data_IF_717077222191
#
_entry.id   IF_717077222191
#
_cell.length_a   1.000
_cell.length_b   1.000
_cell.length_c   1.000
_cell.angle_alpha   90.00
_cell.angle_beta   90.00
_cell.angle_gamma   90.00
#
_symmetry.space_group_name_H-M   'P 1'
#
loop_
_entity.id
_entity.type
_entity.pdbx_description
1 polymer ?
#
# COMPACT_ATOMS: atom_id res chain seq x y z
N UNK A 1 -1.19 25.66 -5.55
CA UNK A 1 -0.90 24.28 -6.09
C UNK A 1 1.02 24.52 -6.08
N UNK A 2 0.96 25.80 -6.42
CA UNK A 2 2.81 26.09 -6.35
C UNK A 2 3.54 26.37 -4.72
N UNK A 3 2.26 26.95 -4.31
CA UNK A 3 3.02 27.32 -2.87
C UNK A 3 3.09 25.88 -1.72
N UNK A 4 1.63 25.41 -1.79
CA UNK A 4 1.80 23.98 -1.44
C UNK A 4 2.86 23.15 -1.68
N UNK A 5 3.60 23.09 -3.00
CA UNK A 5 5.00 22.08 -3.21
C UNK A 5 6.20 23.22 -2.31
N UNK A 6 5.85 24.08 -1.94
CA UNK A 6 7.10 25.30 -1.49
C UNK A 6 6.92 24.82 -0.02
N UNK A 7 6.18 24.84 0.67
CA UNK A 7 6.04 24.00 2.15
C UNK A 7 6.38 22.92 2.34
N UNK A 8 5.92 21.93 1.27
CA UNK A 8 5.67 20.78 1.51
C UNK A 8 7.31 20.40 1.36
N UNK A 9 8.28 20.85 0.30
CA UNK A 9 9.63 20.73 0.35
C UNK A 9 10.52 20.93 1.47
N UNK A 10 10.11 22.48 2.23
CA UNK A 10 10.92 22.46 3.39
C UNK A 10 10.56 21.84 4.41
N UNK A 11 9.26 21.26 4.48
CA UNK A 11 8.74 20.11 5.70
C UNK A 11 9.35 19.04 5.43
N UNK A 12 9.38 18.53 4.03
CA UNK A 12 10.08 17.19 4.27
C UNK A 12 11.98 16.92 4.13
N UNK A 13 12.29 18.64 3.99
CA UNK A 13 13.12 19.49 4.18
C UNK A 13 13.67 18.74 5.54
N UNK A 14 12.92 19.27 6.22
CA UNK A 14 13.20 19.28 7.91
C UNK A 14 13.53 18.00 8.24
N UNK A 15 12.72 17.32 7.56
CA UNK A 15 12.71 15.00 7.99
C UNK A 15 13.92 14.93 7.70
N UNK A 16 14.65 15.29 6.32
CA UNK A 16 15.59 14.68 5.40
C UNK A 16 16.71 15.31 6.55
N UNK A 17 16.82 16.19 7.44
CA UNK A 17 17.89 16.65 7.86
C UNK A 17 18.59 15.72 9.44
N UNK A 18 17.30 14.77 9.69
CA UNK A 18 17.50 14.39 10.89
C UNK A 18 18.60 13.20 11.05
N UNK A 19 19.55 13.48 10.29
CA UNK A 19 20.65 12.51 10.27
C UNK A 19 21.05 11.13 9.00
N UNK A 20 21.51 11.45 7.87
CA UNK A 20 22.12 10.61 7.02
C UNK A 20 23.18 9.30 7.94
N UNK A 21 22.76 8.29 7.63
CA UNK A 21 22.76 6.78 8.47
C UNK A 21 24.59 7.02 8.46
N UNK A 22 24.86 7.43 7.39
CA UNK A 22 26.40 7.55 6.98
C UNK A 22 27.38 8.27 8.14
N UNK A 23 26.85 9.44 8.97
CA UNK A 23 27.33 9.83 9.74
C UNK A 23 28.07 9.52 11.14
N UNK A 24 27.17 8.13 11.74
CA UNK A 24 26.81 7.64 12.65
C UNK A 24 28.26 6.45 12.96
N UNK A 25 28.97 6.27 12.02
CA UNK A 25 29.92 5.12 12.07
C UNK A 25 31.17 5.59 12.52
N UNK A 26 31.51 7.21 13.25
CA UNK A 26 32.83 6.76 13.72
C UNK A 26 32.67 7.91 15.14
N UNK A 27 31.66 7.69 15.52
CA UNK A 27 31.28 8.49 16.76
C UNK A 27 31.17 8.02 17.99
N UNK A 28 31.31 8.00 19.33
CA UNK A 28 31.59 7.24 20.24
C UNK A 28 30.33 7.08 20.93
N UNK A 29 30.00 5.70 21.72
CA UNK A 29 29.02 5.18 22.27
C UNK A 29 27.52 6.68 23.22
N UNK A 30 28.72 7.29 23.71
CA UNK A 30 27.87 8.14 24.08
C UNK A 30 27.31 9.52 23.67
N UNK A 31 28.13 10.19 22.61
CA UNK A 31 27.36 10.79 21.72
C UNK A 31 26.65 10.20 20.70
N UNK A 32 26.52 8.88 20.21
CA UNK A 32 25.64 8.33 19.48
C UNK A 32 24.08 8.37 20.36
N UNK A 33 24.32 8.15 21.45
CA UNK A 33 22.99 7.96 22.64
C UNK A 33 22.90 9.50 22.74
N UNK A 34 23.24 10.75 23.04
CA UNK A 34 22.88 12.10 23.00
C UNK A 34 22.56 12.65 21.61
N UNK A 35 23.00 11.84 20.46
CA UNK A 35 22.10 11.96 19.45
C UNK A 35 21.05 11.80 19.12
N UNK A 36 20.89 10.81 19.79
CA UNK A 36 19.26 10.06 19.42
C UNK A 36 18.57 10.21 20.30
N UNK A 37 19.06 10.56 21.34
CA UNK A 37 17.97 11.40 22.15
C UNK A 37 17.42 12.64 21.62
N UNK A 38 18.04 13.47 21.09
CA UNK A 38 17.90 15.14 20.46
C UNK A 38 16.96 14.74 19.05
N UNK A 39 17.35 13.57 18.39
CA UNK A 39 16.06 12.89 17.13
C UNK A 39 15.30 12.81 17.89
N UNK A 40 14.77 11.51 19.19
CA UNK A 40 13.76 11.30 19.54
C UNK A 40 13.14 12.36 19.94
N UNK A 41 13.49 13.33 20.97
CA UNK A 41 12.73 14.08 21.05
C UNK A 41 12.58 15.24 20.20
N UNK A 42 13.05 15.47 18.91
CA UNK A 42 12.28 16.05 17.78
C UNK A 42 11.11 15.28 16.93
N UNK A 43 11.32 14.08 16.83
CA UNK A 43 10.49 13.14 16.21
C UNK A 43 8.96 13.24 17.48
N UNK A 44 9.15 13.05 18.23
CA UNK A 44 8.21 13.24 19.30
C UNK A 44 7.56 14.60 19.18
N UNK A 45 8.40 15.36 18.98
CA UNK A 45 7.45 17.23 18.74
C UNK A 45 6.92 16.83 17.57
N UNK A 46 7.50 16.55 16.49
CA UNK A 46 6.83 16.47 14.89
C UNK A 46 5.35 15.08 14.98
N UNK A 47 5.30 13.88 15.95
CA UNK A 47 4.33 12.73 16.35
C UNK A 47 3.23 14.34 17.37
N UNK A 48 3.48 14.71 17.81
CA UNK A 48 2.17 15.84 18.73
C UNK A 48 2.01 17.03 18.17
N UNK A 49 3.02 17.31 17.43
CA UNK A 49 1.88 18.49 16.51
C UNK A 49 1.49 17.76 15.06
N UNK A 50 1.91 16.71 14.47
CA UNK A 50 1.02 15.97 13.60
C UNK A 50 -0.58 15.37 14.18
N UNK A 51 -0.28 14.94 15.40
CA UNK A 51 -1.48 14.39 16.27
C UNK A 51 -2.76 15.72 16.31
N UNK A 52 -1.97 16.92 17.09
CA UNK A 52 -2.85 17.98 17.38
C UNK A 52 -3.43 18.48 16.08
N UNK A 53 -2.32 18.27 14.92
CA UNK A 53 -3.04 19.17 13.60
C UNK A 53 -4.04 17.99 13.24
N UNK A 54 -4.44 16.83 13.41
CA UNK A 54 -5.17 15.77 12.60
C UNK A 54 -6.67 15.64 13.44
N UNK A 55 -6.82 15.62 14.62
CA UNK A 55 -7.50 16.33 15.49
C UNK A 55 -8.51 17.77 15.22
N UNK A 56 -7.98 18.82 15.18
CA UNK A 56 -8.31 19.97 14.56
C UNK A 56 -9.06 19.27 13.13
N UNK A 57 -8.31 18.64 11.77
CA UNK A 57 -9.19 18.78 10.80
C UNK A 57 -10.63 17.54 11.28
N UNK A 58 -9.92 16.81 12.40
CA UNK A 58 -11.42 16.10 12.25
C UNK A 58 -12.63 17.14 12.92
N UNK A 59 -12.44 17.67 13.93
CA UNK A 59 -13.40 18.47 14.38
C UNK A 59 -14.11 20.01 13.30
N UNK A 60 -12.82 20.21 12.00
CA UNK A 60 -13.65 20.89 11.25
C UNK A 60 -14.75 20.15 10.57
N UNK A 61 -14.04 18.69 9.84
CA UNK A 61 -14.71 17.92 9.02
C UNK A 61 -16.26 17.07 9.84
N UNK A 62 -15.98 16.98 11.12
CA UNK A 62 -17.54 16.75 11.80
C UNK A 62 -18.60 18.05 12.04
N UNK A 63 -17.47 19.37 11.96
CA UNK A 63 -18.85 20.52 11.89
C UNK A 63 -19.20 20.80 10.86
N UNK A 64 -18.53 20.26 9.50
CA UNK A 64 -19.00 20.31 8.40
C UNK A 64 -20.13 19.29 7.73
N UNK A 65 -19.94 18.01 8.63
CA UNK A 65 -21.07 16.49 8.31
C UNK A 65 -22.15 17.30 9.36
N UNK A 66 -22.24 17.87 10.49
CA UNK A 66 -23.55 18.25 11.06
C UNK A 66 -24.18 19.34 10.80
N UNK A 67 -23.52 20.17 10.11
CA UNK A 67 -24.39 21.61 9.53
C UNK A 67 -24.98 21.07 8.57
N UNK A 68 -26.41 21.71 8.21
CA UNK A 68 -27.04 21.40 7.12
C UNK A 68 -26.61 22.97 6.17
N UNK A 69 -26.38 23.83 6.68
CA UNK A 69 -25.88 25.26 6.03
C UNK A 69 -24.61 25.29 6.79
N UNK A 70 -23.49 25.95 6.05
CA UNK A 70 -22.19 26.42 6.47
C UNK A 70 -22.64 27.73 7.19
N UNK A 71 -22.35 28.06 8.24
CA UNK A 71 -22.75 28.91 9.57
C UNK A 71 -21.00 30.33 8.81
N UNK A 72 -21.54 31.43 8.80
CA UNK A 72 -20.23 32.36 9.30
C UNK A 72 -19.40 32.26 9.71
N UNK A 73 -20.21 31.71 11.41
CA UNK A 73 -19.22 31.37 12.08
C UNK A 73 -18.42 29.62 12.18
N UNK A 74 -18.60 28.74 11.80
CA UNK A 74 -18.47 27.75 10.89
C UNK A 74 -17.23 28.03 9.70
N UNK A 75 -17.41 28.95 8.72
CA UNK A 75 -16.42 29.00 7.76
C UNK A 75 -15.33 30.18 9.25
N UNK A 76 -15.23 30.75 10.22
CA UNK A 76 -14.33 31.55 10.81
C UNK A 76 -13.38 30.96 11.67
N UNK A 77 -13.93 29.36 12.35
CA UNK A 77 -13.14 28.75 12.66
C UNK A 77 -12.61 27.94 11.70
N UNK A 78 -13.03 27.56 11.05
CA UNK A 78 -12.33 26.91 10.05
C UNK A 78 -11.53 27.72 9.13
N UNK A 79 -11.37 28.95 8.71
CA UNK A 79 -10.53 29.72 8.46
C UNK A 79 -9.20 30.20 9.08
N UNK A 80 -9.56 30.18 10.64
CA UNK A 80 -8.38 30.01 11.49
C UNK A 80 -7.17 29.09 11.70
N UNK A 81 -8.23 28.00 11.45
CA UNK A 81 -7.45 26.73 11.80
C UNK A 81 -6.88 26.48 10.54
N UNK A 82 -7.32 26.54 8.93
CA UNK A 82 -6.38 26.68 7.48
C UNK A 82 -5.38 27.59 8.08
N UNK A 83 -5.23 28.68 8.78
CA UNK A 83 -4.47 29.75 8.69
C UNK A 83 -3.39 29.05 9.56
N UNK A 84 -3.41 28.36 10.57
CA UNK A 84 -2.47 27.40 11.72
C UNK A 84 -1.82 26.61 10.83
N UNK A 85 -1.99 25.87 9.70
CA UNK A 85 -1.28 24.92 9.21
C UNK A 85 -0.94 25.31 7.90
N UNK A 86 -0.71 26.80 7.56
CA UNK A 86 -0.28 27.77 6.76
C UNK A 86 -1.11 27.46 5.17
N UNK A 87 -2.30 26.65 4.85
CA UNK A 87 -2.90 26.94 4.23
C UNK A 87 -3.01 27.94 3.41
N UNK A 88 -3.52 28.60 2.23
CA UNK A 88 -2.89 29.49 1.75
C UNK A 88 -4.43 30.31 1.81
N UNK A 89 -4.55 31.80 1.63
CA UNK A 89 -5.92 32.47 1.51
C UNK A 89 -6.87 31.80 0.26
N UNK A 90 -6.32 31.08 -0.60
CA UNK A 90 -7.47 30.12 -1.84
C UNK A 90 -8.00 28.83 -1.09
N UNK A 91 -7.30 28.07 -0.10
CA UNK A 91 -8.12 27.38 0.74
C UNK A 91 -9.50 28.05 1.21
N UNK A 92 -8.97 29.06 1.95
CA UNK A 92 -10.37 29.78 2.56
C UNK A 92 -11.39 30.30 1.91
N UNK A 93 -11.33 30.04 0.32
CA UNK A 93 -12.31 30.21 -0.55
C UNK A 93 -12.63 29.17 -0.97
N UNK A 94 -12.92 28.00 -0.61
CA UNK A 94 -13.67 26.55 -0.41
C UNK A 94 -14.99 26.71 0.16
N UNK A 95 -16.09 27.05 -0.64
CA UNK A 95 -17.42 26.96 -0.60
C UNK A 95 -17.93 26.27 -0.80
N UNK A 96 -17.53 25.26 -1.75
CA UNK A 96 -18.17 23.64 -1.46
C UNK A 96 -17.91 22.62 -1.13
N UNK A 97 -18.74 22.82 0.25
CA UNK A 97 -19.02 22.10 1.53
C UNK A 97 -18.23 20.22 0.76
N UNK A 98 -18.87 19.68 -0.16
CA UNK A 98 -18.47 18.19 -0.66
C UNK A 98 -17.23 17.95 -0.65
N UNK A 99 -16.56 19.45 -1.75
CA UNK A 99 -14.95 19.56 -1.69
C UNK A 99 -13.86 19.73 -0.50
N UNK A 100 -14.50 20.18 0.42
CA UNK A 100 -14.32 20.99 1.30
C UNK A 100 -13.91 19.36 2.97
N UNK A 101 -15.06 18.31 2.44
CA UNK A 101 -14.86 17.31 3.15
C UNK A 101 -13.46 16.38 2.04
N UNK A 102 -13.61 16.43 1.37
CA UNK A 102 -12.79 15.33 0.10
C UNK A 102 -11.42 16.48 0.46
N UNK A 103 -11.01 17.31 0.71
CA UNK A 103 -9.48 18.02 0.85
C UNK A 103 -9.05 17.41 2.28
N UNK A 104 -10.45 17.64 3.50
CA UNK A 104 -9.63 17.28 4.77
C UNK A 104 -9.48 15.46 4.85
N UNK A 105 -10.09 14.87 4.49
CA UNK A 105 -10.15 13.86 4.74
C UNK A 105 -8.51 13.03 3.75
N UNK A 106 -8.50 13.95 2.67
CA UNK A 106 -7.19 13.36 1.84
C UNK A 106 -5.90 14.03 3.03
N UNK A 107 -6.10 15.28 3.91
CA UNK A 107 -4.91 15.61 4.87
C UNK A 107 -4.77 15.01 6.06
N UNK A 108 -6.11 14.27 6.49
CA UNK A 108 -5.67 13.11 7.33
C UNK A 108 -5.35 12.04 7.13
N UNK A 109 -5.45 11.54 5.98
CA UNK A 109 -4.67 10.36 5.50
C UNK A 109 -3.36 10.70 5.20
N UNK A 110 -3.02 11.92 4.99
CA UNK A 110 -1.75 12.12 4.97
C UNK A 110 -1.07 12.17 6.19
N UNK A 111 -1.71 12.73 7.23
CA UNK A 111 -1.36 13.35 8.82
C UNK A 111 -1.15 11.60 9.29
N UNK A 112 -1.93 10.74 8.84
CA UNK A 112 -1.64 9.11 9.44
C UNK A 112 -0.57 8.85 8.79
N UNK A 113 0.06 8.99 7.78
CA UNK A 113 1.21 8.45 6.62
C UNK A 113 2.10 9.21 7.23
N UNK A 114 2.06 10.16 7.78
CA UNK A 114 3.52 10.83 8.43
C UNK A 114 3.84 10.40 9.76
N UNK A 115 2.71 10.20 10.69
CA UNK A 115 2.42 9.18 11.80
C UNK A 115 3.18 8.38 12.02
N UNK A 116 2.29 7.53 11.04
CA UNK A 116 3.37 5.97 10.78
C UNK A 116 4.47 5.96 10.56
N UNK A 117 4.84 6.64 9.70
CA UNK A 117 6.65 7.08 9.49
C UNK A 117 7.01 7.57 10.43
N UNK A 118 6.76 8.30 10.97
CA UNK A 118 7.59 8.89 12.27
C UNK A 118 7.50 8.24 13.51
N UNK A 119 6.44 7.17 14.04
CA UNK A 119 6.20 6.51 14.75
C UNK A 119 7.26 4.89 14.45
N UNK A 120 7.45 5.18 13.77
CA UNK A 120 8.32 3.87 12.92
C UNK A 120 10.02 4.05 13.33
N UNK A 121 10.43 5.49 13.42
CA UNK A 121 11.44 6.12 13.96
C UNK A 121 11.98 5.95 14.99
N UNK A 122 10.74 6.52 15.82
CA UNK A 122 10.95 6.77 17.21
C UNK A 122 11.64 5.26 18.19
N UNK A 123 11.02 3.78 17.84
CA UNK A 123 10.50 2.57 18.68
C UNK A 123 10.70 1.54 17.77
N UNK A 124 12.20 1.59 17.30
CA UNK A 124 12.32 -0.11 15.98
C UNK A 124 12.58 -1.05 17.13
N UNK A 125 12.83 -0.79 18.27
CA UNK A 125 13.81 -1.85 19.20
C UNK A 125 12.68 -2.32 20.21
N UNK A 126 11.87 -1.72 20.96
CA UNK A 126 11.13 -2.51 21.70
C UNK A 126 9.29 -2.83 21.05
N UNK A 127 9.04 -2.06 20.94
CA UNK A 127 7.76 -2.59 20.17
C UNK A 127 7.90 -4.43 19.43
N UNK A 128 8.40 -3.61 18.46
CA UNK A 128 8.93 -4.98 17.62
C UNK A 128 9.12 -6.30 18.36
N UNK A 129 10.01 -6.12 19.37
CA UNK A 129 10.32 -7.37 20.51
C UNK A 129 8.79 -7.67 21.18
N UNK A 130 8.29 -6.72 21.60
CA UNK A 130 6.95 -7.13 22.27
C UNK A 130 5.90 -7.63 21.48
N UNK A 131 5.94 -7.01 19.96
CA UNK A 131 4.77 -7.74 18.95
C UNK A 131 5.20 -9.28 18.62
N UNK A 132 6.60 -9.70 18.74
CA UNK A 132 7.47 -10.80 18.33
C UNK A 132 6.59 -11.83 18.88
N UNK A 133 5.70 -11.77 20.44
CA UNK A 133 5.10 -13.05 21.73
C UNK A 133 3.87 -12.73 21.07
N UNK A 134 3.02 -11.84 20.39
CA UNK A 134 1.74 -12.22 20.71
C UNK A 134 1.37 -12.68 18.98
N UNK A 135 0.27 -13.52 19.06
CA UNK A 135 -0.44 -14.14 18.02
C UNK A 135 -0.80 -13.40 17.30
N UNK A 136 -0.49 -13.04 15.43
CA UNK A 136 -1.16 -12.14 15.09
C UNK A 136 -2.66 -11.88 14.76
N UNK A 137 -3.64 -10.74 15.13
CA UNK A 137 -5.52 -11.27 14.85
C UNK A 137 -5.45 -10.30 13.40
N UNK A 138 -6.69 -10.84 13.23
CA UNK A 138 -7.54 -10.49 11.83
C UNK A 138 -7.84 -8.76 12.16
N UNK A 139 -8.03 -8.40 13.16
CA UNK A 139 -7.82 -6.84 13.19
C UNK A 139 -6.54 -5.88 13.05
N UNK A 140 -5.11 -6.47 12.84
CA UNK A 140 -3.91 -6.11 12.54
C UNK A 140 -3.87 -6.40 10.80
N UNK A 141 -4.45 -6.81 10.40
CA UNK A 141 -4.48 -6.91 8.55
C UNK A 141 -5.49 -6.35 7.83
N UNK A 142 -6.95 -6.28 8.89
CA UNK A 142 -8.06 -5.81 7.83
C UNK A 142 -8.51 -4.49 8.60
N UNK A 143 -8.82 -3.87 7.73
CA UNK A 143 -9.96 -2.45 8.09
C UNK A 143 -11.12 -2.73 9.14
N UNK A 144 -11.15 -1.77 10.28
CA UNK A 144 -11.93 -1.99 11.16
C UNK A 144 -13.08 -2.40 11.05
N UNK A 145 -14.19 -1.74 9.70
CA UNK A 145 -15.23 -2.20 9.18
C UNK A 145 -15.32 -3.56 9.03
N UNK A 146 -14.63 -3.91 8.33
CA UNK A 146 -15.03 -5.38 7.93
C UNK A 146 -13.73 -6.58 9.04
N UNK A 147 -13.51 -6.37 9.46
CA UNK A 147 -12.86 -7.56 10.47
C UNK A 147 -13.72 -8.10 11.56
N UNK A 148 -14.64 -8.00 11.33
CA UNK A 148 -15.33 -8.90 12.01
C UNK A 148 -16.46 -9.63 11.27
N UNK A 149 -16.28 -9.68 9.98
CA UNK A 149 -16.44 -11.04 9.19
C UNK A 149 -15.38 -12.56 8.70
N UNK A 150 -14.31 -11.22 8.74
CA UNK A 150 -13.34 -12.32 8.15
C UNK A 150 -12.72 -13.87 8.81
N UNK A 151 -12.89 -14.41 7.55
CA UNK A 151 -12.33 -15.65 7.80
C UNK A 151 -10.98 -15.72 7.67
N UNK A 152 -10.23 -16.53 7.94
CA UNK A 152 -8.84 -17.31 8.28
C UNK A 152 -9.10 -18.80 8.05
N UNK A 153 -8.42 -19.43 7.74
CA UNK A 153 -8.22 -21.00 7.79
C UNK A 153 -7.10 -21.20 8.69
N UNK A 154 -5.99 -20.48 8.69
CA UNK A 154 -5.01 -20.78 9.74
C UNK A 154 -4.24 -19.31 10.62
N UNK A 155 -3.49 -19.37 11.78
CA UNK A 155 -2.56 -18.27 12.09
C UNK A 155 -1.65 -17.66 11.16
N UNK A 156 -1.24 -18.71 10.42
CA UNK A 156 0.02 -18.99 9.80
C UNK A 156 -0.75 -18.52 8.70
N UNK A 157 -1.87 -18.05 8.02
CA UNK A 157 -2.32 -17.81 6.68
C UNK A 157 -2.63 -16.26 6.98
N UNK A 158 -2.05 -15.43 8.11
CA UNK A 158 -2.44 -14.12 8.80
C UNK A 158 -0.74 -13.75 8.43
N UNK A 159 -0.21 -14.74 8.82
CA UNK A 159 1.49 -13.93 8.77
C UNK A 159 1.76 -13.98 7.11
N UNK A 160 0.56 -14.59 6.27
CA UNK A 160 1.40 -14.13 4.34
C UNK A 160 0.29 -12.85 3.90
N UNK A 161 0.09 -12.05 4.95
CA UNK A 161 -1.51 -10.86 4.33
C UNK A 161 -0.66 -9.96 4.88
N UNK A 162 -0.59 -8.91 3.67
CA UNK A 162 0.15 -7.43 3.51
C UNK A 162 -1.18 -6.89 4.05
N UNK A 163 -0.65 -6.38 5.13
CA UNK A 163 -1.94 -5.67 5.86
C UNK A 163 -2.71 -4.32 5.39
N UNK A 164 -4.05 -3.81 5.88
CA UNK A 164 -4.78 -3.01 4.61
C UNK A 164 -4.00 -1.88 4.18
N UNK A 165 -3.72 -1.56 5.44
CA UNK A 165 -2.70 -0.19 4.99
C UNK A 165 -2.13 0.16 3.96
N UNK A 166 -1.24 -0.92 3.95
CA UNK A 166 0.18 -1.09 3.39
C UNK A 166 -0.22 -1.76 1.53
N UNK A 167 -1.20 -2.63 1.81
CA UNK A 167 -1.82 -2.98 0.55
C UNK A 167 -2.49 -1.95 -0.36
N UNK A 168 -3.06 -1.04 0.69
CA UNK A 168 -4.01 0.07 -0.22
C UNK A 168 -2.43 1.02 -0.28
N UNK A 169 -1.71 1.51 0.34
CA UNK A 169 -0.93 2.30 0.00
C UNK A 169 0.21 1.74 -1.59
N UNK A 170 0.58 0.42 -2.09
CA UNK A 170 1.16 -0.51 -2.53
C UNK A 170 0.27 -0.38 -3.66
N UNK A 171 -1.32 -0.86 -4.29
CA UNK A 171 -2.05 -0.74 -5.25
C UNK A 171 -2.26 0.47 -5.75
N UNK A 172 -2.28 1.76 -4.85
CA UNK A 172 -2.32 2.98 -5.52
C UNK A 172 -0.94 3.39 -6.13
N UNK A 173 0.36 3.40 -5.63
CA UNK A 173 1.52 3.12 -6.00
C UNK A 173 1.73 2.50 -7.01
N UNK A 174 1.43 1.11 -7.60
CA UNK A 174 1.30 0.51 -8.67
C UNK A 174 0.37 0.84 -9.99
N UNK A 175 -1.11 1.41 -8.98
CA UNK A 175 -1.54 1.41 -10.42
C UNK A 175 -1.93 3.24 -11.24
N UNK A 176 -1.08 4.25 -10.28
CA UNK A 176 -0.63 5.25 -10.61
C UNK A 176 0.93 4.82 -11.41
N UNK A 177 1.14 3.95 -11.32
CA UNK A 177 2.60 4.06 -11.99
C UNK A 177 2.24 3.38 -13.64
N UNK A 178 1.18 2.21 -13.42
CA UNK A 178 0.55 2.18 -14.76
C UNK A 178 0.21 3.09 -15.35
N UNK A 179 -0.55 3.60 -14.66
CA UNK A 179 -1.20 4.52 -15.42
C UNK A 179 -0.51 6.02 -15.93
N UNK A 180 1.21 6.03 -15.33
CA UNK A 180 2.12 7.08 -16.04
C UNK A 180 2.39 6.35 -17.01
N UNK A 181 3.11 5.07 -17.21
CA UNK A 181 3.45 4.56 -18.05
C UNK A 181 2.76 4.43 -19.36
N UNK A 182 1.54 3.85 -19.30
CA UNK A 182 0.46 3.52 -20.29
C UNK A 182 -0.53 4.26 -20.41
N UNK A 183 -0.60 5.44 -20.00
CA UNK A 183 -1.61 6.80 -20.10
C UNK A 183 -3.16 6.55 -19.88
N UNK A 184 -3.44 5.19 -19.41
CA UNK A 184 -4.44 4.43 -19.02
C UNK A 184 -4.55 3.31 -17.90
N UNK A 185 -5.76 3.01 -17.05
CA UNK A 185 -5.71 2.48 -15.69
C UNK A 185 -5.65 0.55 -16.46
N UNK A 186 -4.80 -0.58 -16.19
CA UNK A 186 -5.23 -2.16 -16.50
C UNK A 186 -7.00 -2.34 -16.79
N UNK A 187 -7.34 -2.91 -17.96
CA UNK A 187 -8.25 -3.45 -17.65
C UNK A 187 -8.78 -4.95 -16.77
N UNK A 188 -7.31 -5.51 -16.51
CA UNK A 188 -7.07 -6.94 -16.12
C UNK A 188 -6.36 -6.56 -14.74
N UNK A 189 -6.75 -6.85 -13.83
CA UNK A 189 -5.57 -7.04 -12.36
C UNK A 189 -5.94 -8.72 -12.00
N UNK A 190 -4.62 -9.21 -12.15
CA UNK A 190 -4.46 -10.57 -11.89
C UNK A 190 -3.77 -11.04 -10.22
N UNK A 191 -4.22 -10.84 -9.38
CA UNK A 191 -3.40 -11.20 -8.27
C UNK A 191 -2.97 -12.80 -8.07
N UNK A 192 -1.90 -13.10 -8.42
CA UNK A 192 -1.30 -14.62 -8.82
C UNK A 192 -1.27 -15.62 -7.21
N UNK A 193 -0.53 -14.82 -6.24
CA UNK A 193 -0.77 -15.75 -4.75
C UNK A 193 -2.16 -14.83 -3.64
N UNK A 194 -3.13 -14.86 -4.17
CA UNK A 194 -4.36 -14.17 -3.66
C UNK A 194 -4.39 -14.26 -2.12
N UNK A 195 -3.82 -15.20 -1.60
CA UNK A 195 -3.99 -15.46 0.27
C UNK A 195 -5.14 -15.59 0.48
N UNK A 196 -5.58 -15.06 1.54
CA UNK A 196 -6.83 -14.54 2.23
C UNK A 196 -7.25 -13.21 1.60
N UNK A 197 -6.87 -12.43 0.91
CA UNK A 197 -7.26 -11.26 0.25
C UNK A 197 -6.39 -9.57 0.52
N UNK A 198 -5.23 -9.90 1.42
CA UNK A 198 -4.64 -8.42 1.47
C UNK A 198 -4.53 -7.61 0.14
N UNK A 199 -3.87 -8.06 -0.59
CA UNK A 199 -3.52 -7.31 -1.78
C UNK A 199 -4.56 -7.40 -2.64
N UNK A 200 -5.30 -7.91 -2.63
CA UNK A 200 -6.56 -8.01 -3.86
C UNK A 200 -7.99 -7.14 -3.44
N UNK A 201 -7.69 -6.80 -2.06
CA UNK A 201 -8.21 -5.64 -1.21
C UNK A 201 -8.14 -4.35 -1.30
N UNK A 202 -6.60 -4.42 -1.25
CA UNK A 202 -5.69 -3.64 -1.87
C UNK A 202 -6.28 -2.36 -3.08
N UNK A 203 -5.79 -3.27 -4.24
CA UNK A 203 -6.74 -2.71 -5.71
C UNK A 203 -8.15 -2.63 -5.43
N UNK A 204 -9.03 -3.62 -4.92
CA UNK A 204 -10.34 -2.99 -4.73
C UNK A 204 -11.28 -1.64 -4.27
N UNK A 205 -10.25 -1.46 -3.33
CA UNK A 205 -10.42 -0.17 -2.69
C UNK A 205 -9.81 1.24 -3.30
N UNK A 206 -8.57 0.86 -3.88
CA UNK A 206 -8.08 2.35 -4.53
C UNK A 206 -8.70 2.49 -6.20
N UNK A 207 -8.94 1.44 -6.98
CA UNK A 207 -9.93 1.22 -7.86
C UNK A 207 -10.91 2.00 -7.55
N UNK A 208 -12.12 1.49 -6.35
CA UNK A 208 -13.23 1.88 -5.86
C UNK A 208 -13.42 3.19 -5.60
N UNK A 209 -12.13 4.00 -5.46
CA UNK A 209 -11.65 5.36 -4.62
C UNK A 209 -11.50 6.07 -5.50
N UNK A 210 -10.52 5.73 -6.55
CA UNK A 210 -9.90 7.05 -7.34
C UNK A 210 -10.34 6.40 -9.31
N UNK A 211 -10.75 5.54 -9.38
CA UNK A 211 -11.16 4.61 -10.59
C UNK A 211 -12.28 4.30 -10.96
N UNK A 212 -13.62 4.70 -10.17
CA UNK A 212 -14.86 4.01 -10.27
C UNK A 212 -15.29 4.05 -11.58
N UNK A 213 -14.76 5.15 -12.25
CA UNK A 213 -15.87 5.22 -13.62
C UNK A 213 -15.38 4.66 -14.82
N UNK A 214 -13.75 3.60 -14.34
CA UNK A 214 -13.27 2.70 -15.74
C UNK A 214 -13.71 1.36 -15.29
N UNK A 215 -13.69 0.13 -16.25
CA UNK A 215 -14.54 -0.43 -15.85
C UNK A 215 -13.40 -1.96 -15.90
N UNK A 216 -13.13 -2.31 -14.45
CA UNK A 216 -11.47 -3.01 -14.07
C UNK A 216 -12.38 -5.05 -13.56
N UNK A 217 -11.38 -5.71 -14.33
CA UNK A 217 -11.57 -7.09 -14.03
C UNK A 217 -10.43 -7.80 -12.82
N UNK A 218 -10.86 -8.06 -11.52
CA UNK A 218 -9.62 -8.20 -10.75
C UNK A 218 -10.19 -9.83 -10.36
N UNK A 219 -8.78 -10.51 -11.25
CA UNK A 219 -9.35 -12.26 -10.64
C UNK A 219 -7.98 -12.69 -9.56
N UNK A 220 -8.65 -13.13 -8.61
CA UNK A 220 -7.92 -13.44 -7.52
C UNK A 220 -7.13 -15.16 -7.69
N UNK A 221 -5.93 -15.62 -7.27
CA UNK A 221 -6.18 -16.83 -7.66
C UNK A 221 -5.44 -17.61 -5.92
N UNK A 222 -6.15 -18.51 -6.19
CA UNK A 222 -4.99 -19.37 -4.67
C UNK A 222 -5.67 -20.96 -4.69
N UNK A 223 -4.13 -21.39 -4.42
CA UNK A 223 -4.36 -22.65 -5.08
C UNK A 223 -4.24 -23.77 -3.92
N UNK A 224 -4.44 -23.46 -2.26
CA UNK A 224 -4.93 -23.77 -1.28
C UNK A 224 -6.59 -23.94 -1.62
N UNK A 225 -7.55 -24.78 -1.65
CA UNK A 225 -8.99 -25.00 -1.19
C UNK A 225 -9.42 -23.86 -0.07
N UNK A 226 -9.47 -24.52 1.17
CA UNK A 226 -9.36 -23.66 2.80
C UNK A 226 -9.49 -21.98 2.24
N UNK A 227 -7.87 -21.85 2.33
CA UNK A 227 -8.01 -20.42 1.68
C UNK A 227 -8.41 -19.10 0.63
N UNK A 228 -8.70 -20.49 -0.45
CA UNK A 228 -9.23 -19.72 -1.49
C UNK A 228 -10.63 -19.61 -0.86
N UNK A 229 -11.29 -20.29 -0.57
CA UNK A 229 -12.88 -20.21 0.24
C UNK A 229 -12.76 -19.09 1.40
N UNK A 230 -11.54 -19.37 1.84
CA UNK A 230 -11.37 -17.62 3.26
C UNK A 230 -11.56 -16.63 2.35
N UNK A 231 -10.78 -16.58 1.09
CA UNK A 231 -10.64 -15.37 -0.10
C UNK A 231 -12.04 -15.29 -0.48
N UNK A 232 -12.87 -16.14 -0.56
CA UNK A 232 -14.09 -15.66 -1.76
C UNK A 232 -14.97 -15.21 -0.87
N UNK A 233 -15.18 -15.31 0.61
CA UNK A 233 -15.97 -15.32 1.73
C UNK A 233 -15.28 -14.13 2.10
N UNK A 234 -13.89 -13.21 1.89
CA UNK A 234 -13.47 -12.23 3.00
C UNK A 234 -13.80 -11.31 1.97
N UNK A 235 -14.42 -11.55 0.48
CA UNK A 235 -14.32 -10.75 -0.42
C UNK A 235 -15.77 -10.08 -0.77
N UNK A 236 -16.89 -11.13 -0.29
CA UNK A 236 -18.30 -11.08 -0.17
C UNK A 236 -18.72 -9.76 1.09
N UNK A 237 -17.96 -10.18 2.37
CA UNK A 237 -17.96 -9.04 3.04
C UNK A 237 -17.75 -7.65 3.06
N UNK A 238 -16.34 -7.86 1.86
CA UNK A 238 -15.81 -6.44 2.07
C UNK A 238 -16.44 -5.74 0.77
N UNK A 239 -17.07 -6.23 -0.23
CA UNK A 239 -17.90 -5.64 -1.13
C UNK A 239 -19.43 -5.45 -0.53
N UNK A 240 -19.62 -6.49 0.17
CA UNK A 240 -21.18 -5.87 0.98
C UNK A 240 -21.10 -4.80 1.80
N UNK A 241 -20.16 -4.52 2.61
CA UNK A 241 -20.04 -3.49 3.22
C UNK A 241 -19.19 -1.86 2.72
N UNK A 242 -19.04 -2.31 1.40
CA UNK A 242 -18.86 -1.01 0.11
C UNK A 242 -19.87 -0.94 -0.76
N UNK A 243 -20.91 -1.46 -0.86
CA UNK A 243 -22.12 -1.87 -1.71
C UNK A 243 -22.91 -0.73 -2.21
N UNK A 244 -23.09 0.16 -0.62
CA UNK A 244 -23.48 1.39 -0.66
C UNK A 244 -22.68 2.30 -1.87
N UNK A 245 -21.59 2.13 -2.72
CA UNK A 245 -21.20 3.07 -3.25
C UNK A 245 -20.95 2.65 -4.39
N UNK A 246 -20.41 2.83 -5.63
CA UNK A 246 -20.35 2.15 -6.79
C UNK A 246 -19.65 1.67 -7.52
N UNK A 247 -20.29 0.45 -6.61
CA UNK A 247 -18.58 -0.85 -7.92
C UNK A 247 -19.24 -1.45 -8.82
N UNK A 248 -20.03 -0.65 -9.59
CA UNK A 248 -20.68 -1.50 -10.72
C UNK A 248 -19.97 -1.69 -12.25
N UNK A 249 -18.23 -0.85 -11.58
CA UNK A 249 -17.12 -1.11 -12.93
C UNK A 249 -16.42 -2.05 -12.37
N UNK A 250 -16.16 -2.18 -11.31
CA UNK A 250 -15.15 -3.27 -10.84
C UNK A 250 -16.24 -5.00 -10.76
N UNK A 251 -15.33 -5.77 -11.74
CA UNK A 251 -15.95 -7.51 -11.25
C UNK A 251 -14.54 -7.95 -10.74
N UNK A 252 -15.12 -8.54 -9.82
CA UNK A 252 -14.12 -9.45 -8.91
C UNK A 252 -14.22 -11.19 -8.90
N UNK A 253 -13.26 -11.73 -9.24
CA UNK A 253 -13.37 -13.10 -9.36
C UNK A 253 -12.60 -13.50 -8.44
N UNK A 254 -12.57 -15.18 -7.89
CA UNK A 254 -11.62 -15.87 -7.10
C UNK A 254 -11.54 -17.14 -7.70
N UNK A 255 -10.63 -17.42 -8.11
CA UNK A 255 -10.08 -18.82 -8.83
C UNK A 255 -9.53 -19.58 -7.96
N UNK A 256 -9.83 -20.97 -8.08
CA UNK A 256 -8.92 -21.71 -6.68
C UNK A 256 -8.33 -22.64 -8.21
N UNK A 257 -7.08 -22.73 -7.98
CA UNK A 257 -6.44 -23.48 -8.38
C UNK A 257 -4.75 -22.70 -8.31
N UNK A 258 -3.84 -23.67 -9.72
CA UNK A 258 -2.44 -22.74 -9.80
C UNK A 258 -2.46 -21.92 -10.97
N UNK A 259 -2.00 -20.43 -10.80
CA UNK A 259 -2.17 -19.44 -11.04
C UNK A 259 -1.77 -19.92 -12.63
N UNK A 260 -0.13 -20.53 -12.81
CA UNK A 260 0.34 -21.01 -13.78
C UNK A 260 -0.33 -21.75 -14.56
N UNK A 261 -0.89 -22.83 -14.43
CA UNK A 261 -1.99 -23.54 -15.00
C UNK A 261 -2.94 -23.00 -15.86
N UNK A 262 -3.82 -22.15 -14.71
CA UNK A 262 -5.31 -21.69 -15.25
C UNK A 262 -4.91 -19.70 -16.11
N UNK A 263 -3.84 -19.40 -15.96
CA UNK A 263 -3.12 -18.58 -17.06
C UNK A 263 -3.10 -18.87 -18.34
N UNK A 264 -2.87 -20.25 -18.65
CA UNK A 264 -2.78 -20.61 -19.84
C UNK A 264 -4.40 -20.64 -20.63
N UNK A 265 -5.40 -20.67 -19.95
CA UNK A 265 -7.18 -20.41 -20.08
C UNK A 265 -7.52 -18.77 -19.92
N UNK A 266 -6.46 -17.83 -20.06
CA UNK A 266 -7.15 -16.73 -20.07
C UNK A 266 -6.84 -16.03 -21.62
N UNK A 267 -7.99 -15.50 -22.25
CA UNK A 267 -7.75 -14.75 -23.19
C UNK A 267 -6.81 -14.44 -23.64
N UNK A 268 -6.34 -14.58 -25.18
CA UNK A 268 -5.14 -13.45 -24.92
C UNK A 268 -5.64 -11.73 -25.00
N UNK A 269 -6.86 -11.98 -25.39
CA UNK A 269 -7.35 -10.32 -25.53
C UNK A 269 -7.39 -9.67 -23.69
N UNK A 270 -7.38 -10.63 -22.93
CA UNK A 270 -7.29 -10.09 -21.31
C UNK A 270 -6.34 -9.81 -20.88
N UNK A 271 -5.03 -10.62 -21.81
CA UNK A 271 -3.76 -10.47 -21.18
C UNK A 271 -2.52 -9.03 -21.76
N UNK A 272 -3.39 -8.82 -22.57
CA UNK A 272 -3.08 -6.78 -23.17
C UNK A 272 -3.73 -6.21 -22.02
N UNK A 273 -3.16 -4.97 -21.74
CA UNK A 273 -3.35 -4.24 -20.92
C UNK A 273 -3.92 -4.46 -19.52
N UNK A 274 -2.82 -5.85 -18.63
CA UNK A 274 -3.33 -6.19 -17.69
C UNK A 274 -2.00 -6.03 -16.55
N UNK A 275 -2.39 -6.07 -15.61
CA UNK A 275 -1.41 -6.34 -14.42
C UNK A 275 -1.46 -7.82 -13.82
N UNK A 276 -0.23 -7.86 -13.26
CA UNK A 276 -0.19 -9.06 -12.64
C UNK A 276 0.51 -9.00 -11.64
N UNK A 277 0.08 -9.35 -10.12
CA UNK A 277 0.85 -8.99 -9.07
C UNK A 277 1.12 -11.01 -8.93
N UNK A 278 2.72 -10.80 -8.04
CA UNK A 278 2.74 -12.26 -7.54
C UNK A 278 3.64 -11.58 -6.48
N UNK A 279 3.26 -12.53 -5.64
CA UNK A 279 3.36 -12.31 -3.80
C UNK A 279 4.10 -13.66 -3.41
N UNK A 280 4.74 -14.10 -4.48
CA UNK A 280 5.68 -15.67 -3.92
C UNK A 280 5.88 -15.74 -2.72
N UNK A 281 5.84 -17.43 -2.13
CA UNK A 281 6.16 -17.48 -0.61
C UNK A 281 7.82 -17.60 -0.81
N UNK A 282 8.15 -16.49 0.22
CA UNK A 282 9.23 -16.29 0.62
C UNK A 282 9.26 -17.65 1.31
N UNK A 283 10.31 -18.80 1.09
CA UNK A 283 10.48 -19.67 1.60
C UNK A 283 10.59 -19.57 3.20
N UNK A 284 10.51 -21.29 3.20
CA UNK A 284 10.42 -21.30 5.13
C UNK A 284 11.43 -20.33 6.08
N UNK A 285 10.93 -20.14 7.40
CA UNK A 285 11.87 -19.36 8.59
C UNK A 285 13.32 -18.70 8.16
N UNK A 286 14.09 -19.93 7.35
CA UNK A 286 15.71 -19.85 6.83
C UNK A 286 15.60 -18.67 6.12
N UNK A 287 14.81 -18.28 5.01
CA UNK A 287 14.90 -16.86 4.26
C UNK A 287 15.24 -15.89 4.84
N UNK A 288 15.40 -15.15 6.25
CA UNK A 288 15.74 -14.18 6.91
C UNK A 288 17.18 -14.23 7.47
N UNK A 289 17.82 -15.82 7.23
CA UNK A 289 19.16 -16.09 7.22
C UNK A 289 20.31 -16.32 6.27
N UNK A 290 19.50 -16.05 4.75
CA UNK A 290 20.34 -15.25 3.67
C UNK A 290 20.11 -13.96 3.55
N UNK A 291 21.93 -13.99 3.33
CA UNK A 291 22.47 -12.54 3.19
C UNK A 291 21.61 -11.66 1.92
N UNK A 292 21.84 -12.18 0.84
CA UNK A 292 21.17 -11.90 -0.46
C UNK A 292 20.26 -13.25 -1.06
N UNK A 293 19.09 -12.54 -1.25
CA UNK A 293 17.80 -14.05 -2.30
C UNK A 293 18.22 -13.83 -3.54
N UNK A 294 18.63 -14.61 -4.59
CA UNK A 294 19.16 -14.62 -5.95
C UNK A 294 17.51 -14.66 -6.66
N UNK A 295 16.36 -16.01 -6.57
CA UNK A 295 15.34 -15.69 -6.82
C UNK A 295 14.21 -16.52 -5.77
N UNK A 296 12.89 -16.34 -6.45
CA UNK A 296 11.93 -16.96 -5.48
C UNK A 296 11.33 -17.79 -6.62
N UNK A 297 10.46 -18.91 -6.12
CA UNK A 297 9.91 -19.49 -7.26
C UNK A 297 8.53 -20.09 -6.60
N UNK A 298 7.76 -20.30 -7.96
CA UNK A 298 6.41 -20.86 -7.57
C UNK A 298 6.23 -22.39 -7.86
N UNK A 299 5.52 -23.04 -7.70
CA UNK A 299 5.13 -24.39 -7.33
C UNK A 299 4.16 -24.66 -8.58
N UNK A 300 4.45 -24.75 -9.90
CA UNK A 300 3.03 -26.52 -10.22
C UNK A 300 3.23 -27.23 -9.33
N UNK A 301 2.19 -28.16 -10.56
CA UNK A 301 2.39 -29.62 -9.43
C UNK A 301 3.31 -30.45 -9.93
N UNK A 302 3.62 -30.23 -10.81
CA UNK A 302 5.02 -31.20 -11.23
C UNK A 302 6.54 -30.18 -11.41
N UNK A 303 6.64 -28.76 -11.54
CA UNK A 303 8.07 -27.90 -11.93
C UNK A 303 7.94 -26.82 -11.09
N UNK A 304 8.98 -26.71 -10.69
CA UNK A 304 9.40 -24.99 -10.02
C UNK A 304 9.99 -24.06 -11.19
N UNK A 305 9.40 -23.32 -11.11
CA UNK A 305 9.44 -22.02 -11.88
C UNK A 305 9.97 -20.68 -11.39
N UNK A 306 11.23 -19.92 -12.05
CA UNK A 306 11.67 -18.88 -11.25
C UNK A 306 11.01 -17.19 -11.31
N UNK A 307 10.47 -16.90 -10.37
CA UNK A 307 9.76 -15.44 -10.51
C UNK A 307 9.89 -14.24 -11.85
N UNK A 308 11.62 -14.72 -11.89
CA UNK A 308 12.14 -13.93 -12.78
C UNK A 308 12.07 -14.67 -13.78
N UNK A 309 11.50 -16.15 -14.31
CA UNK A 309 11.23 -16.50 -15.51
C UNK A 309 9.87 -16.35 -16.07
N UNK A 310 8.99 -16.43 -15.27
CA UNK A 310 7.34 -16.30 -14.69
C UNK A 310 7.70 -14.59 -15.63
N UNK A 311 7.93 -13.28 -14.71
CA UNK A 311 8.02 -11.87 -15.32
C UNK A 311 8.51 -12.12 -16.50
N UNK A 312 9.35 -12.74 -17.46
CA UNK A 312 9.90 -12.64 -18.24
C UNK A 312 8.87 -13.59 -19.72
N UNK A 313 7.69 -14.19 -19.13
CA UNK A 313 7.06 -14.79 -20.17
C UNK A 313 6.09 -14.37 -20.07
N UNK A 314 5.34 -13.38 -18.83
CA UNK A 314 4.26 -12.74 -18.64
C UNK A 314 4.43 -11.52 -19.95
N UNK A 315 5.70 -10.74 -19.72
CA UNK A 315 5.97 -9.62 -20.03
C UNK A 315 6.01 -9.33 -21.95
N UNK A 316 7.05 -10.76 -22.17
CA UNK A 316 7.71 -11.13 -23.59
C UNK A 316 6.36 -11.74 -24.43
N UNK A 317 5.90 -13.16 -23.84
CA UNK A 317 5.20 -14.13 -24.79
C UNK A 317 3.73 -13.88 -24.44
N UNK A 318 3.61 -13.20 -23.10
CA UNK A 318 1.88 -13.51 -22.96
C UNK A 318 1.52 -11.49 -23.53
N UNK A 319 2.53 -10.60 -23.47
CA UNK A 319 1.46 -9.38 -23.77
C UNK A 319 1.31 -8.22 -22.32
N UNK A 320 1.71 -9.28 -21.33
CA UNK A 320 1.43 -8.68 -20.07
C UNK A 320 2.04 -7.29 -19.90
N UNK A 321 1.48 -6.25 -19.66
CA UNK A 321 2.20 -4.41 -19.42
C UNK A 321 2.59 -4.19 -18.44
N UNK A 322 2.61 -4.91 -17.55
CA UNK A 322 3.07 -4.94 -15.98
C UNK A 322 3.02 -5.92 -15.07
N UNK A 323 4.13 -6.87 -14.62
CA UNK A 323 4.36 -7.31 -13.38
C UNK A 323 4.86 -6.45 -12.66
N UNK A 324 4.25 -7.08 -11.12
CA UNK A 324 4.81 -6.44 -9.80
C UNK A 324 5.26 -8.15 -9.10
N UNK A 325 6.37 -7.89 -8.86
CA UNK A 325 6.73 -8.87 -8.22
C UNK A 325 6.82 -8.21 -6.33
N UNK A 326 6.39 -9.08 -5.08
CA UNK A 326 6.49 -8.45 -3.47
C UNK A 326 7.91 -9.96 -3.66
N UNK A 327 8.96 -9.04 -2.89
CA UNK A 327 9.97 -9.82 -2.77
C UNK A 327 10.37 -9.39 -1.11
N UNK A 328 11.57 -10.26 -0.68
CA UNK A 328 11.86 -9.79 0.66
C UNK A 328 12.86 -8.14 0.55
N UNK A 329 13.43 -7.59 1.44
CA UNK A 329 14.38 -6.10 1.18
C UNK A 329 15.83 -6.77 0.27
N UNK A 330 16.25 -8.28 0.63
CA UNK A 330 17.25 -8.56 0.13
C UNK A 330 16.84 -9.18 -0.94
N UNK A 331 16.11 -9.29 -2.09
CA UNK A 331 16.43 -9.90 -3.22
C UNK A 331 17.06 -9.40 -3.97
N UNK A 332 17.78 -10.12 -4.72
CA UNK A 332 18.39 -9.27 -5.91
C UNK A 332 18.10 -9.17 -7.18
N UNK A 333 17.81 -7.58 -7.53
CA UNK A 333 17.75 -7.25 -8.79
C UNK A 333 18.50 -7.47 -10.07
N UNK A 334 19.57 -7.89 -9.72
CA UNK A 334 20.30 -8.31 -10.77
C UNK A 334 19.59 -9.46 -12.13
N UNK A 335 19.02 -10.27 -11.83
CA UNK A 335 18.65 -11.32 -12.96
C UNK A 335 17.35 -10.83 -13.22
N UNK A 336 16.95 -9.86 -12.79
CA UNK A 336 15.41 -8.68 -13.62
C UNK A 336 15.96 -8.46 -14.87
N UNK A 337 17.34 -7.79 -14.74
CA UNK A 337 17.55 -6.92 -15.66
C UNK A 337 18.75 -7.25 -16.69
N UNK A 338 19.33 -8.91 -16.47
CA UNK A 338 20.20 -9.15 -17.21
C UNK A 338 19.53 -9.27 -18.68
N UNK A 339 18.68 -10.00 -18.53
CA UNK A 339 17.94 -10.49 -19.52
C UNK A 339 17.73 -9.99 -21.19
N UNK A 340 17.21 -8.50 -20.50
CA UNK A 340 16.80 -7.87 -22.36
C UNK A 340 17.16 -6.53 -22.05
N UNK A 341 17.60 -5.19 -22.44
CA UNK A 341 17.88 -4.39 -22.86
C UNK A 341 16.72 -3.27 -22.59
N UNK A 342 15.44 -3.88 -22.53
CA UNK A 342 13.83 -3.02 -23.09
C UNK A 342 13.17 -3.10 -21.41
N UNK A 343 13.59 -3.94 -20.19
CA UNK A 343 13.23 -3.91 -18.92
C UNK A 343 13.17 -2.84 -18.07
N UNK A 344 12.02 -1.99 -17.85
CA UNK A 344 12.13 -1.07 -16.86
C UNK A 344 11.47 -1.65 -15.47
N UNK A 345 12.55 -1.80 -14.16
CA UNK A 345 12.43 -2.26 -13.20
C UNK A 345 12.30 -0.55 -12.06
N UNK A 346 11.11 -0.24 -11.39
CA UNK A 346 11.08 0.45 -10.23
C UNK A 346 10.47 0.15 -9.56
N UNK A 347 11.70 0.57 -8.08
CA UNK A 347 11.35 -0.31 -6.51
C UNK A 347 10.52 0.68 -5.98
N UNK A 348 9.86 -0.57 -5.27
CA UNK A 348 9.11 0.72 -4.10
C UNK A 348 8.87 -0.10 -2.77
N UNK A 349 9.69 0.29 -1.70
CA UNK A 349 10.13 0.14 -0.81
C UNK A 349 9.20 -0.07 0.47
N UNK A 350 8.85 -1.20 1.24
CA UNK A 350 7.93 -0.97 2.35
C UNK A 350 8.07 -2.11 3.26
N UNK A 351 8.81 -1.36 4.60
CA UNK A 351 9.07 -2.17 5.65
C UNK A 351 10.24 -3.28 5.58
N UNK A 352 9.26 -4.47 5.70
CA UNK A 352 10.45 -6.01 5.20
C UNK A 352 10.26 -6.07 3.91
N UNK A 353 9.48 -5.58 3.17
CA UNK A 353 9.11 -6.13 1.54
C UNK A 353 10.09 -4.93 0.74
N UNK A 354 10.13 -5.53 -0.41
CA UNK A 354 10.03 -4.49 -1.90
C UNK A 354 8.97 -4.78 -2.67
N UNK A 355 8.66 -3.84 -3.82
CA UNK A 355 7.74 -4.16 -4.59
C UNK A 355 8.70 -3.93 -5.89
N UNK A 356 8.95 -4.79 -6.80
CA UNK A 356 9.22 -4.62 -8.18
C UNK A 356 8.39 -4.54 -9.18
N UNK A 357 8.38 -3.34 -9.51
CA UNK A 357 7.17 -2.78 -10.44
C UNK A 357 8.07 -3.20 -11.64
N UNK A 358 7.63 -3.99 -12.80
CA UNK A 358 8.41 -4.12 -13.77
C UNK A 358 7.69 -4.30 -14.84
N UNK A 359 7.95 -3.49 -16.03
CA UNK A 359 7.37 -2.94 -17.12
C UNK A 359 8.22 -3.02 -18.83
N UNK A 360 7.92 -2.73 -19.90
CA UNK A 360 8.79 -2.51 -20.92
C UNK A 360 8.74 -0.98 -21.72
#
# INVERSE_FOLDING_TARGET
MKVWNSQRKQFIFNIRILLPEAFLFKINKKTKLNMLAVVNEGVERLIKEAERKKEVALQVRNLFESSDEISDEILKESKQLWEEFGFTEEMSKITNRKLAIQILQMFEDKLDEILLLLSNKVNPTQEETKRKDRDPKVSDYFHRRIRFGMKTDSVDALSYVTPYRQARDVSHHILKQFETQFHNIPTHIYDATGGIGGNTFGFVDILRKYYCTQQVNLKSFEMDSNRCNCLRDNLKVYLKEYSRQDMRKISTQVLEGNFLELWKEIPQNERTNSLVLIDAPWGNSDYSKHSIIYDLYLFDNETQKSVNEISHELLYNDGVSMVVLKVPMHYSEMNLVSNSEKVKVESYLLRKSKYLIIYK
#
